data_IF_737568699554
#
_entry.id   IF_737568699554
#
_cell.length_a   1.000
_cell.length_b   1.000
_cell.length_c   1.000
_cell.angle_alpha   90.00
_cell.angle_beta   90.00
_cell.angle_gamma   90.00
#
_symmetry.space_group_name_H-M   'P 1'
#
loop_
_entity.id
_entity.type
_entity.pdbx_description
1 polymer ?
#
# COMPACT_ATOMS: atom_id res chain seq x y z
N UNK A 1 28.65 -1.18 -14.08
CA UNK A 1 27.65 -1.71 -13.60
C UNK A 1 26.19 -1.36 -14.24
N UNK A 2 25.53 -2.00 -14.91
CA UNK A 2 24.00 -1.80 -15.39
C UNK A 2 23.10 -2.49 -14.68
N UNK A 3 22.36 -1.24 -14.03
CA UNK A 3 21.31 -1.24 -13.49
C UNK A 3 19.91 -1.02 -14.40
N UNK A 4 18.97 -2.48 -14.78
CA UNK A 4 18.14 -2.20 -15.44
C UNK A 4 16.81 -2.10 -15.09
N UNK A 5 16.07 -1.13 -14.87
CA UNK A 5 14.93 -1.11 -14.48
C UNK A 5 14.06 -1.83 -15.54
N UNK A 6 13.60 -2.75 -15.02
CA UNK A 6 12.73 -3.43 -15.37
C UNK A 6 11.20 -3.04 -15.79
N UNK A 7 10.75 -2.23 -16.57
CA UNK A 7 9.40 -1.62 -16.98
C UNK A 7 8.81 -2.98 -17.52
N UNK A 8 8.24 -3.39 -16.97
CA UNK A 8 6.75 -4.20 -17.42
C UNK A 8 5.50 -3.19 -18.09
N UNK A 9 6.02 -2.78 -19.47
CA UNK A 9 4.80 -2.03 -19.69
C UNK A 9 3.67 -2.82 -20.18
N UNK A 10 2.33 -1.92 -19.12
CA UNK A 10 1.07 -2.32 -19.83
C UNK A 10 0.75 -2.56 -20.98
N UNK A 11 1.24 -2.57 -22.30
CA UNK A 11 1.05 -3.07 -23.59
C UNK A 11 1.52 -4.87 -23.97
N UNK A 12 2.42 -5.12 -22.74
CA UNK A 12 2.93 -6.73 -22.73
C UNK A 12 1.93 -7.09 -22.53
N UNK A 13 0.89 -6.52 -21.25
CA UNK A 13 -0.07 -7.50 -20.73
C UNK A 13 -1.55 -7.21 -21.38
N UNK A 14 -2.00 -7.89 -22.21
CA UNK A 14 -3.09 -7.69 -23.35
C UNK A 14 -4.53 -7.55 -22.45
N UNK A 15 -4.71 -6.46 -22.00
CA UNK A 15 -6.09 -6.62 -20.53
C UNK A 15 -6.80 -7.76 -20.66
N UNK A 16 -7.45 -8.09 -22.04
CA UNK A 16 -7.84 -9.61 -22.33
C UNK A 16 -7.04 -10.62 -21.67
N UNK A 17 -6.43 -10.53 -21.77
CA UNK A 17 -5.25 -11.82 -21.24
C UNK A 17 -4.97 -12.17 -19.72
N UNK A 18 -4.81 -10.62 -19.41
CA UNK A 18 -5.20 -10.84 -17.35
C UNK A 18 -6.36 -11.26 -17.00
N UNK A 19 -7.58 -10.19 -17.79
CA UNK A 19 -8.82 -10.57 -16.97
C UNK A 19 -8.97 -12.15 -17.35
N UNK A 20 -8.78 -12.85 -18.97
CA UNK A 20 -9.05 -14.12 -19.02
C UNK A 20 -7.89 -15.11 -18.17
N UNK A 21 -6.84 -15.29 -17.50
CA UNK A 21 -6.24 -15.44 -16.98
C UNK A 21 -6.52 -15.54 -15.56
N UNK A 22 -6.69 -14.17 -14.62
CA UNK A 22 -7.35 -13.62 -13.86
C UNK A 22 -8.67 -14.89 -13.38
N UNK A 23 -9.38 -14.91 -14.13
CA UNK A 23 -10.69 -16.05 -13.95
C UNK A 23 -9.79 -17.53 -14.22
N UNK A 24 -8.53 -18.05 -14.48
CA UNK A 24 -7.95 -19.06 -14.39
C UNK A 24 -7.39 -19.45 -12.97
N UNK A 25 -6.66 -18.39 -13.08
CA UNK A 25 -6.14 -18.53 -11.73
C UNK A 25 -6.57 -18.36 -10.21
N UNK A 26 -7.55 -17.58 -10.27
CA UNK A 26 -8.70 -17.96 -9.03
C UNK A 26 -9.12 -18.82 -8.72
N UNK A 27 -8.90 -20.07 -10.11
CA UNK A 27 -9.38 -21.05 -9.44
C UNK A 27 -8.58 -22.14 -8.61
N UNK A 28 -7.00 -21.87 -8.45
CA UNK A 28 -6.20 -22.52 -8.10
C UNK A 28 -5.96 -22.19 -6.17
N UNK A 29 -6.57 -20.75 -6.05
CA UNK A 29 -6.90 -20.44 -4.56
C UNK A 29 -8.43 -21.26 -4.41
N UNK A 30 -8.47 -22.09 -3.53
CA UNK A 30 -9.51 -23.07 -3.27
C UNK A 30 -11.08 -22.01 -3.36
N UNK A 31 -11.60 -22.28 -4.57
CA UNK A 31 -13.03 -21.47 -4.79
C UNK A 31 -14.05 -20.97 -2.99
N UNK A 32 -13.41 -21.87 -2.28
CA UNK A 32 -14.04 -22.33 -1.14
C UNK A 32 -13.94 -20.76 -0.09
N UNK A 33 -12.09 -20.90 -0.55
CA UNK A 33 -11.48 -19.16 0.27
C UNK A 33 -12.02 -17.82 -0.11
N UNK A 34 -11.69 -17.91 -1.14
CA UNK A 34 -12.91 -16.75 -2.09
C UNK A 34 -14.06 -15.91 -1.71
N UNK A 35 -14.73 -17.12 -1.77
CA UNK A 35 -16.13 -17.11 -1.13
C UNK A 35 -16.16 -16.67 0.20
N UNK A 36 -15.40 -17.74 0.92
CA UNK A 36 -15.43 -16.94 2.36
C UNK A 36 -14.58 -15.44 2.61
N UNK A 37 -14.26 -15.02 2.44
CA UNK A 37 -13.45 -13.42 2.42
C UNK A 37 -14.14 -12.67 1.57
N UNK A 38 -15.10 -13.04 0.83
CA UNK A 38 -16.45 -12.23 -0.08
C UNK A 38 -17.01 -11.90 1.45
N UNK A 39 -17.63 -13.28 2.02
CA UNK A 39 -18.89 -13.48 3.04
C UNK A 39 -18.32 -12.33 4.04
N UNK A 40 -17.03 -12.62 4.49
CA UNK A 40 -16.30 -11.17 5.52
C UNK A 40 -16.54 -10.04 5.26
N UNK A 41 -16.49 -9.34 4.21
CA UNK A 41 -16.45 -8.20 3.98
C UNK A 41 -17.92 -8.13 3.90
N UNK A 42 -18.69 -8.69 3.21
CA UNK A 42 -20.28 -8.64 3.13
C UNK A 42 -20.66 -8.16 4.48
N UNK A 43 -20.31 -9.25 5.43
CA UNK A 43 -20.75 -9.00 6.92
C UNK A 43 -20.16 -7.58 7.42
N UNK A 44 -18.66 -7.38 7.40
CA UNK A 44 -18.10 -6.12 7.66
C UNK A 44 -18.85 -4.79 6.92
N UNK A 45 -19.24 -4.88 5.89
CA UNK A 45 -19.96 -3.80 5.19
C UNK A 45 -21.52 -3.60 5.80
N UNK A 46 -21.98 -4.57 6.36
CA UNK A 46 -23.61 -4.48 6.83
C UNK A 46 -23.15 -4.13 8.37
N UNK A 47 -21.69 -4.02 8.84
CA UNK A 47 -21.80 -3.66 10.09
C UNK A 47 -21.18 -2.44 10.25
N UNK A 48 -20.02 -2.15 9.62
CA UNK A 48 -20.02 -0.68 9.28
C UNK A 48 -20.90 0.17 8.61
N UNK A 49 -22.12 -0.35 7.74
CA UNK A 49 -23.07 0.64 7.50
C UNK A 49 -24.13 0.90 8.93
N UNK A 50 -24.58 0.21 9.67
CA UNK A 50 -25.36 0.17 10.48
C UNK A 50 -24.88 1.02 11.76
N UNK A 51 -23.49 1.12 12.09
CA UNK A 51 -23.21 2.31 13.08
C UNK A 51 -22.83 3.37 12.27
N UNK A 52 -22.28 3.68 11.02
CA UNK A 52 -22.42 5.07 10.44
C UNK A 52 -23.68 5.21 10.60
N UNK A 53 -24.98 4.82 10.37
CA UNK A 53 -26.07 5.56 10.24
C UNK A 53 -26.75 5.38 11.72
N UNK A 54 -26.19 4.81 12.72
CA UNK A 54 -26.51 5.48 13.96
C UNK A 54 -25.86 6.24 14.76
N UNK A 55 -24.75 6.75 14.07
CA UNK A 55 -23.39 7.88 14.65
C UNK A 55 -23.15 9.05 13.71
N UNK A 56 -23.61 9.00 12.29
CA UNK A 56 -23.29 10.19 11.12
C UNK A 56 -24.89 10.97 11.23
N UNK A 57 -24.40 11.89 11.42
CA UNK A 57 -25.55 13.37 11.39
C UNK A 57 -25.60 13.80 9.60
N UNK A 58 -26.73 13.36 8.54
CA UNK A 58 -26.68 14.10 7.61
C UNK A 58 -28.06 15.39 7.92
N UNK A 59 -27.28 16.31 6.80
CA UNK A 59 -28.28 18.03 7.09
C UNK A 59 -28.29 17.66 5.49
N UNK A 60 -29.46 17.82 5.26
CA UNK A 60 -29.80 18.61 3.38
C UNK A 60 -28.76 17.36 2.44
N UNK A 61 -29.03 16.00 3.20
CA UNK A 61 -27.89 15.21 2.10
C UNK A 61 -26.19 15.40 2.55
N UNK A 62 -25.75 15.63 3.26
CA UNK A 62 -24.54 16.50 3.45
C UNK A 62 -24.42 15.89 4.80
N UNK A 63 -22.70 15.08 5.06
CA UNK A 63 -22.32 14.52 6.16
C UNK A 63 -22.02 15.39 6.99
N UNK A 64 -22.13 15.71 8.30
CA UNK A 64 -22.24 17.34 9.49
C UNK A 64 -21.01 16.88 9.94
N UNK A 65 -20.06 15.71 9.85
CA UNK A 65 -19.07 15.66 10.34
C UNK A 65 -17.93 14.59 9.66
N UNK A 66 -17.27 14.99 8.99
CA UNK A 66 -16.33 14.02 7.78
C UNK A 66 -15.32 12.99 8.98
N UNK A 67 -14.66 14.04 9.93
CA UNK A 67 -13.58 13.29 10.79
C UNK A 67 -14.02 12.13 11.18
N UNK A 68 -15.25 12.21 12.02
CA UNK A 68 -16.23 10.90 12.91
C UNK A 68 -16.48 10.31 11.83
N UNK A 69 -16.66 10.31 10.68
CA UNK A 69 -17.24 9.44 9.43
C UNK A 69 -16.17 8.55 9.30
N UNK A 70 -14.78 8.78 8.99
CA UNK A 70 -13.71 8.51 7.95
C UNK A 70 -13.56 8.24 9.39
N UNK A 71 -13.06 8.42 10.57
CA UNK A 71 -12.32 7.94 11.71
C UNK A 71 -13.48 6.49 12.32
N UNK A 72 -14.74 6.22 12.24
CA UNK A 72 -15.65 5.23 12.34
C UNK A 72 -15.23 4.04 11.72
N UNK A 73 -15.63 4.20 10.04
CA UNK A 73 -14.93 3.18 8.83
C UNK A 73 -13.40 3.01 9.45
N UNK A 74 -12.82 3.28 9.55
CA UNK A 74 -11.51 2.56 9.48
C UNK A 74 -11.17 2.29 11.06
N UNK A 75 -11.56 2.44 12.08
CA UNK A 75 -11.84 1.61 13.20
C UNK A 75 -11.96 0.49 13.13
N UNK A 76 -13.99 0.87 12.20
CA UNK A 76 -14.38 -1.16 12.38
C UNK A 76 -13.58 -1.95 11.14
N UNK A 77 -13.23 -1.26 10.59
CA UNK A 77 -12.41 -1.79 9.37
C UNK A 77 -11.28 -2.66 9.87
N UNK A 78 -10.25 -1.79 10.66
CA UNK A 78 -8.97 -2.28 11.30
C UNK A 78 -9.45 -3.73 12.56
N UNK A 79 -10.70 -3.42 13.20
CA UNK A 79 -10.90 -4.34 13.83
C UNK A 79 -11.56 -6.03 13.41
N UNK A 80 -12.20 -5.51 12.64
CA UNK A 80 -12.30 -7.07 11.64
C UNK A 80 -11.11 -7.23 11.26
N UNK A 81 -10.35 -6.97 10.75
CA UNK A 81 -9.06 -7.34 10.29
C UNK A 81 -8.46 -7.66 11.58
N UNK A 82 -8.42 -6.87 12.82
CA UNK A 82 -7.96 -7.73 13.89
C UNK A 82 -8.68 -9.25 13.96
N UNK A 83 -9.66 -9.58 14.23
CA UNK A 83 -10.42 -10.40 14.83
C UNK A 83 -10.53 -11.63 13.93
N UNK A 84 -10.04 -10.87 12.15
CA UNK A 84 -9.43 -12.29 11.71
C UNK A 84 -8.49 -12.62 11.84
N UNK A 85 -7.45 -12.05 11.86
CA UNK A 85 -6.11 -12.44 11.77
C UNK A 85 -6.05 -12.91 13.50
N UNK A 86 -6.80 -12.58 14.11
CA UNK A 86 -6.57 -13.23 15.60
C UNK A 86 -7.04 -15.13 15.45
N UNK A 87 -7.83 -15.40 14.63
CA UNK A 87 -7.99 -16.91 14.55
C UNK A 87 -6.88 -17.46 13.84
N UNK A 88 -5.92 -16.96 12.80
CA UNK A 88 -4.47 -17.49 12.11
C UNK A 88 -3.07 -17.30 13.28
N UNK A 89 -3.22 -16.02 13.79
CA UNK A 89 -2.05 -15.84 14.26
C UNK A 89 -2.28 -15.83 16.32
N UNK A 90 -1.73 -16.47 17.14
CA UNK A 90 -1.99 -16.49 18.34
C UNK A 90 -2.40 -14.90 19.32
N UNK A 91 -2.87 -15.03 20.23
CA UNK A 91 -3.68 -13.54 20.65
C UNK A 91 -3.15 -12.25 21.44
N UNK A 92 -1.40 -12.62 20.73
CA UNK A 92 -0.61 -11.40 21.51
C UNK A 92 -0.24 -10.29 20.22
N UNK A 93 -0.85 -10.57 19.00
CA UNK A 93 -0.60 -9.25 18.13
C UNK A 93 -1.90 -8.57 17.80
N UNK A 94 -2.11 -7.27 18.57
CA UNK A 94 -2.57 -5.94 18.44
C UNK A 94 -2.16 -5.40 17.18
N UNK A 95 -3.42 -5.16 16.40
CA UNK A 95 -3.03 -3.98 15.29
C UNK A 95 -3.16 -2.89 15.52
N UNK A 96 -2.74 -2.26 15.93
CA UNK A 96 -2.92 -0.51 16.74
C UNK A 96 -3.12 -0.63 18.07
N UNK A 97 -2.47 -0.89 19.15
CA UNK A 97 -2.92 -0.95 20.24
C UNK A 97 -4.02 -0.09 21.01
N UNK A 98 -4.13 1.24 20.21
CA UNK A 98 -4.59 2.77 20.26
C UNK A 98 -6.44 2.68 19.13
N UNK A 99 -6.60 1.23 18.95
CA UNK A 99 -7.68 1.69 18.09
C UNK A 99 -8.95 1.00 19.13
N UNK A 100 -8.96 1.44 19.85
CA UNK A 100 -10.60 1.43 20.97
C UNK A 100 -11.62 1.78 20.34
N UNK A 101 -12.73 1.09 19.99
CA UNK A 101 -14.17 1.06 20.44
C UNK A 101 -14.54 2.11 21.32
N UNK A 102 -15.23 3.40 20.41
CA UNK A 102 -15.47 4.46 21.15
C UNK A 102 -16.95 4.46 21.89
N UNK A 103 -18.03 3.79 20.54
CA UNK A 103 -19.77 3.59 21.44
C UNK A 103 -20.03 2.29 22.24
N UNK A 104 -20.91 2.08 22.22
CA UNK A 104 -21.40 1.20 22.96
C UNK A 104 -21.89 0.12 21.36
N UNK A 105 -22.67 0.86 20.44
CA UNK A 105 -23.06 0.61 19.40
C UNK A 105 -22.01 -0.59 18.36
N UNK A 106 -20.57 0.26 18.38
CA UNK A 106 -19.54 0.12 17.34
C UNK A 106 -19.15 -1.40 18.53
N UNK A 107 -19.06 -1.07 19.69
CA UNK A 107 -18.80 -2.92 20.79
C UNK A 107 -19.73 -3.73 20.08
N UNK A 108 -21.20 -3.47 20.54
CA UNK A 108 -21.71 -4.32 20.07
C UNK A 108 -21.67 -5.02 18.49
N UNK A 109 -21.57 -4.55 17.66
CA UNK A 109 -21.41 -4.43 16.16
C UNK A 109 -20.37 -5.72 16.20
N UNK A 110 -19.10 -5.24 16.65
CA UNK A 110 -18.22 -6.07 16.61
C UNK A 110 -18.09 -7.26 17.38
N UNK A 111 -18.81 -7.25 18.88
CA UNK A 111 -19.07 -8.49 19.11
C UNK A 111 -20.00 -9.55 18.11
N UNK A 112 -21.08 -8.67 17.70
CA UNK A 112 -22.03 -9.40 16.83
C UNK A 112 -21.03 -10.44 15.54
N UNK A 113 -20.49 -9.63 15.21
CA UNK A 113 -19.30 -10.23 14.20
C UNK A 113 -18.12 -10.88 14.65
N UNK A 114 -17.72 -11.09 15.77
CA UNK A 114 -17.37 -12.14 16.48
C UNK A 114 -17.35 -13.23 16.53
N UNK A 115 -18.55 -13.68 17.26
CA UNK A 115 -19.43 -14.49 16.85
C UNK A 115 -19.76 -14.83 15.95
N UNK A 116 -20.48 -14.24 15.02
CA UNK A 116 -20.19 -15.01 13.54
C UNK A 116 -19.27 -15.59 12.92
N UNK A 117 -18.31 -14.77 13.01
CA UNK A 117 -17.08 -15.42 12.66
C UNK A 117 -16.91 -16.62 12.81
N UNK A 118 -16.78 -16.96 14.46
CA UNK A 118 -16.13 -17.88 15.05
C UNK A 118 -17.33 -19.04 14.69
N UNK A 119 -18.23 -18.79 14.51
CA UNK A 119 -19.54 -19.68 14.54
C UNK A 119 -18.91 -20.64 12.66
N UNK A 120 -18.13 -19.67 12.20
CA UNK A 120 -17.62 -20.18 10.66
C UNK A 120 -16.73 -21.13 10.67
N UNK A 121 -16.45 -21.28 11.61
CA UNK A 121 -15.06 -22.53 12.06
C UNK A 121 -14.34 -22.66 10.81
N UNK A 122 -13.30 -21.07 10.36
CA UNK A 122 -12.72 -20.74 9.26
C UNK A 122 -11.12 -21.32 9.99
N UNK A 123 -10.58 -21.68 8.44
CA UNK A 123 -9.33 -22.00 8.72
C UNK A 123 -8.39 -20.77 8.15
N UNK A 124 -7.46 -20.90 7.76
CA UNK A 124 -6.21 -19.86 7.34
C UNK A 124 -7.09 -18.99 6.17
N UNK A 125 -6.76 -17.61 6.84
CA UNK A 125 -7.40 -16.32 5.71
C UNK A 125 -6.37 -15.85 5.12
N UNK A 126 -6.58 -15.66 3.98
CA UNK A 126 -5.29 -14.37 3.11
C UNK A 126 -5.68 -13.01 3.41
N UNK A 127 -5.31 -12.75 4.76
CA UNK A 127 -5.55 -11.14 5.24
C UNK A 127 -4.72 -9.83 4.25
N UNK A 128 -4.04 -10.10 3.31
CA UNK A 128 -3.84 -9.36 2.38
C UNK A 128 -4.96 -9.38 1.55
N UNK A 129 -5.83 -10.66 1.30
CA UNK A 129 -7.03 -10.07 0.11
C UNK A 129 -8.42 -9.69 0.48
N UNK A 130 -8.01 -9.88 1.93
CA UNK A 130 -9.47 -9.49 2.61
C UNK A 130 -9.10 -8.13 2.80
N UNK A 131 -8.03 -7.92 3.26
CA UNK A 131 -7.55 -5.99 3.46
C UNK A 131 -7.83 -5.27 2.24
N UNK A 132 -7.46 -5.76 1.24
CA UNK A 132 -7.34 -5.49 -0.36
C UNK A 132 -9.51 -5.40 -0.30
N UNK A 133 -10.06 -6.21 -0.31
CA UNK A 133 -11.61 -6.06 -0.39
C UNK A 133 -12.12 -5.24 0.44
N UNK A 134 -11.73 -4.98 1.86
CA UNK A 134 -11.85 -3.80 2.72
C UNK A 134 -11.80 -2.69 2.55
N UNK A 135 -10.61 -2.14 1.63
CA UNK A 135 -10.61 -1.02 0.99
C UNK A 135 -11.63 -0.68 0.11
N UNK A 136 -12.58 -1.37 -0.58
CA UNK A 136 -13.41 -0.97 -1.86
C UNK A 136 -14.49 -0.67 -0.95
N UNK A 137 -14.82 -0.98 0.06
CA UNK A 137 -15.81 -0.76 0.81
C UNK A 137 -16.18 0.63 0.90
N UNK A 138 -16.92 1.39 0.35
CA UNK A 138 -17.62 2.55 0.28
C UNK A 138 -19.03 2.67 0.98
N UNK A 139 -19.15 4.31 1.35
CA UNK A 139 -20.36 4.56 2.21
C UNK A 139 -20.78 5.67 1.77
N UNK A 140 -20.98 5.40 1.03
CA UNK A 140 -21.69 7.41 -0.08
C UNK A 140 -23.16 7.18 0.56
N UNK A 141 -23.42 8.84 0.94
CA UNK A 141 -24.39 9.39 0.39
C UNK A 141 -25.78 9.24 -0.08
N UNK A 142 -26.54 9.14 -0.25
CA UNK A 142 -27.26 8.50 -1.51
C UNK A 142 -28.82 8.86 -0.68
N UNK A 143 -29.64 9.51 -1.50
CA UNK A 143 -30.98 10.22 -1.29
C UNK A 143 -31.25 10.55 0.53
N UNK A 144 -29.74 11.17 1.21
CA UNK A 144 -30.12 11.53 2.08
C UNK A 144 -29.97 10.71 3.53
N UNK A 145 -29.15 9.43 3.35
CA UNK A 145 -29.01 8.45 3.95
C UNK A 145 -27.48 7.72 3.61
N UNK A 146 -26.75 7.31 4.41
CA UNK A 146 -25.17 6.85 3.92
C UNK A 146 -26.20 4.78 3.88
N UNK A 147 -25.73 4.66 2.42
CA UNK A 147 -25.58 3.56 1.76
C UNK A 147 -24.38 2.71 1.80
N UNK A 148 -23.90 1.76 1.36
CA UNK A 148 -23.09 0.56 1.03
C UNK A 148 -23.12 0.62 -0.47
N UNK A 149 -21.88 0.82 -0.86
CA UNK A 149 -21.39 0.27 -2.61
C UNK A 149 -20.91 -0.92 -2.38
N UNK A 150 -21.04 -2.02 -1.35
CA UNK A 150 -20.25 -3.40 -1.36
C UNK A 150 -20.71 -3.87 -2.72
N UNK A 151 -21.27 -4.04 -3.51
CA UNK A 151 -21.73 -4.48 -5.22
C UNK A 151 -20.70 -4.53 -6.51
N UNK A 152 -19.82 -3.63 -6.15
CA UNK A 152 -18.70 -3.90 -7.08
C UNK A 152 -17.37 -4.38 -6.25
N UNK A 153 -17.44 -5.11 -5.56
CA UNK A 153 -15.96 -6.05 -5.44
C UNK A 153 -15.60 -6.80 -6.24
N UNK A 154 -16.64 -6.89 -7.38
CA UNK A 154 -15.57 -7.48 -8.52
C UNK A 154 -15.55 -6.48 -9.70
N UNK A 155 -15.38 -5.31 -9.64
CA UNK A 155 -15.10 -4.62 -10.57
C UNK A 155 -13.80 -4.13 -10.47
N UNK A 156 -13.45 -3.90 -9.17
CA UNK A 156 -12.42 -3.21 -9.32
C UNK A 156 -10.51 -3.80 -9.30
N UNK A 157 -10.32 -3.07 -10.17
CA UNK A 157 -8.54 -3.39 -10.05
C UNK A 157 -7.94 -3.34 -9.08
N UNK A 158 -7.09 -4.15 -8.05
CA UNK A 158 -6.82 -3.89 -6.74
C UNK A 158 -4.88 -3.35 -7.46
N UNK A 159 -5.08 -2.82 -6.31
CA UNK A 159 -3.80 -2.38 -5.93
C UNK A 159 -2.34 -3.43 -5.75
N UNK A 160 -3.18 -4.57 -5.27
CA UNK A 160 -2.53 -5.90 -5.56
C UNK A 160 -1.63 -6.55 -6.35
N UNK A 161 -0.15 -6.29 -6.04
CA UNK A 161 0.88 -7.06 -7.07
C UNK A 161 0.27 -8.51 -6.93
N UNK A 162 0.12 -9.27 -8.60
CA UNK A 162 -0.24 -10.51 -8.12
C UNK A 162 1.43 -11.38 -8.17
N UNK A 163 1.06 -12.28 -7.35
CA UNK A 163 2.09 -13.23 -7.01
C UNK A 163 3.14 -13.66 -8.00
N UNK A 164 2.48 -13.87 -8.98
CA UNK A 164 3.39 -14.15 -10.44
C UNK A 164 4.26 -13.25 -10.70
N UNK A 165 3.51 -11.79 -10.54
CA UNK A 165 4.43 -10.79 -11.14
C UNK A 165 5.17 -10.26 -10.54
N UNK A 166 4.85 -10.15 -8.67
CA UNK A 166 6.52 -10.16 -7.63
C UNK A 166 7.14 -10.77 -7.97
N UNK A 167 7.45 -12.37 -8.17
CA UNK A 167 8.51 -13.15 -8.38
C UNK A 167 8.75 -13.07 -9.36
N UNK A 168 8.39 -12.77 -10.47
CA UNK A 168 9.07 -12.39 -11.70
C UNK A 168 10.09 -11.01 -11.94
N UNK A 169 9.53 -10.12 -10.75
CA UNK A 169 10.24 -8.96 -11.12
C UNK A 169 11.26 -9.25 -10.06
N UNK A 170 11.09 -9.72 -9.40
CA UNK A 170 11.83 -10.33 -8.09
C UNK A 170 13.47 -11.37 -8.48
N UNK A 171 13.11 -12.41 -8.88
CA UNK A 171 13.73 -12.74 -10.05
C UNK A 171 14.69 -12.34 -11.06
N UNK A 172 13.94 -11.48 -11.77
CA UNK A 172 14.59 -10.85 -12.85
C UNK A 172 15.81 -9.72 -11.74
N UNK A 173 15.57 -9.18 -10.77
CA UNK A 173 16.12 -8.32 -10.09
C UNK A 173 17.59 -8.87 -9.04
N UNK A 174 16.94 -10.00 -8.67
CA UNK A 174 17.76 -10.76 -7.72
C UNK A 174 19.35 -11.69 -8.93
N UNK A 175 18.51 -11.79 -10.05
CA UNK A 175 19.47 -12.65 -10.88
C UNK A 175 20.85 -11.53 -11.25
N UNK A 176 20.25 -10.07 -11.55
CA UNK A 176 20.95 -9.07 -12.12
C UNK A 176 21.98 -8.53 -10.96
N UNK A 177 21.29 -9.10 -9.58
CA UNK A 177 22.12 -8.23 -8.04
C UNK A 177 22.77 -9.38 -8.61
N UNK A 178 23.05 -10.41 -8.78
CA UNK A 178 23.77 -11.89 -8.50
C UNK A 178 25.26 -12.01 -9.85
N UNK A 179 24.47 -11.84 -10.80
CA UNK A 179 25.70 -11.68 -11.77
C UNK A 179 26.26 -10.43 -11.53
N UNK A 180 25.97 -8.83 -11.55
CA UNK A 180 26.83 -8.05 -10.49
C UNK A 180 27.94 -7.96 -9.41
N UNK A 181 27.10 -8.75 -8.62
CA UNK A 181 28.18 -8.99 -7.54
C UNK A 181 29.01 -10.56 -7.44
N UNK A 182 28.51 -11.78 -7.93
CA UNK A 182 28.90 -12.83 -7.98
C UNK A 182 29.41 -13.47 -9.63
N UNK A 183 28.77 -12.16 -10.98
CA UNK A 183 29.19 -12.57 -12.20
C UNK A 183 28.48 -13.99 -12.51
N UNK A 184 27.50 -14.50 -12.15
CA UNK A 184 26.41 -15.56 -12.35
C UNK A 184 25.51 -14.80 -13.07
N UNK A 185 25.22 -15.43 -14.65
CA UNK A 185 23.87 -14.90 -15.21
C UNK A 185 22.70 -15.56 -14.88
N UNK A 186 21.42 -15.30 -15.09
CA UNK A 186 20.83 -16.15 -14.92
C UNK A 186 19.79 -16.97 -13.89
N UNK A 187 20.65 -16.72 -12.65
CA UNK A 187 20.58 -17.75 -11.90
C UNK A 187 19.48 -18.95 -11.70
N UNK A 188 18.22 -17.93 -11.63
CA UNK A 188 16.95 -18.49 -11.17
C UNK A 188 16.73 -19.73 -12.35
N UNK A 189 16.97 -19.27 -13.43
CA UNK A 189 17.22 -20.45 -15.07
C UNK A 189 18.28 -21.29 -15.38
N UNK A 190 19.20 -21.20 -14.97
CA UNK A 190 19.90 -21.66 -15.30
C UNK A 190 20.35 -22.83 -14.43
N UNK A 191 20.73 -24.12 -14.79
CA UNK A 191 21.50 -24.96 -13.84
C UNK A 191 22.75 -24.75 -13.01
N UNK A 192 22.89 -24.90 -12.05
CA UNK A 192 24.00 -24.61 -10.93
C UNK A 192 24.89 -25.78 -10.34
N UNK A 193 26.12 -25.28 -10.27
CA UNK A 193 26.78 -25.96 -9.13
C UNK A 193 26.42 -25.99 -7.73
N UNK A 194 27.33 -26.87 -6.85
CA UNK A 194 27.01 -26.47 -5.45
C UNK A 194 27.73 -25.67 -4.93
N UNK A 195 29.34 -25.43 -5.66
CA UNK A 195 29.51 -24.06 -5.20
C UNK A 195 28.97 -22.46 -5.73
N UNK A 196 28.59 -22.15 -6.54
CA UNK A 196 27.64 -21.80 -7.26
C UNK A 196 26.23 -21.32 -6.61
N UNK A 197 25.53 -22.16 -5.46
CA UNK A 197 24.79 -22.06 -4.77
C UNK A 197 25.11 -21.40 -3.51
N UNK A 198 26.30 -21.98 -2.71
CA UNK A 198 26.75 -21.50 -1.82
C UNK A 198 27.58 -20.02 -1.96
N UNK A 199 28.09 -19.46 -3.05
CA UNK A 199 28.44 -18.33 -3.04
C UNK A 199 27.11 -17.23 -2.72
N UNK A 200 26.06 -17.48 -3.80
CA UNK A 200 24.93 -16.68 -3.79
C UNK A 200 24.18 -17.01 -2.53
N UNK A 201 24.19 -18.15 -1.50
CA UNK A 201 23.54 -18.31 -0.35
C UNK A 201 24.57 -16.94 0.53
N UNK A 202 25.27 -16.62 0.11
CA UNK A 202 26.12 -16.34 1.10
C UNK A 202 26.20 -14.88 0.87
N UNK A 203 25.73 -14.37 -0.39
CA UNK A 203 25.62 -12.84 -1.12
C UNK A 203 24.78 -12.77 -0.21
N UNK A 204 23.07 -13.56 -0.75
CA UNK A 204 21.84 -12.90 -0.24
C UNK A 204 22.05 -12.74 0.82
N UNK A 205 22.49 -13.57 2.36
CA UNK A 205 23.04 -13.38 3.69
C UNK A 205 23.41 -12.19 4.04
N UNK A 206 24.38 -11.70 3.35
CA UNK A 206 24.71 -10.28 3.65
C UNK A 206 24.71 -9.11 2.89
N UNK A 207 23.23 -9.66 2.21
CA UNK A 207 22.21 -8.16 1.18
C UNK A 207 21.45 -7.49 2.06
N UNK A 208 20.83 -6.20 2.26
CA UNK A 208 19.62 -5.57 2.66
C UNK A 208 19.15 -5.58 1.08
N UNK A 209 17.61 -5.71 2.17
CA UNK A 209 16.18 -5.39 0.85
C UNK A 209 15.26 -4.13 1.23
N UNK A 210 15.17 -3.59 0.48
CA UNK A 210 13.86 -2.64 0.62
C UNK A 210 12.59 -2.78 -0.59
N UNK A 211 11.01 -2.38 0.00
CA UNK A 211 10.43 -1.73 -0.34
C UNK A 211 9.55 -0.73 0.61
N UNK A 212 10.15 0.55 -0.40
CA UNK A 212 9.43 1.44 0.07
C UNK A 212 7.68 1.94 -0.30
N UNK A 213 7.31 1.02 -0.65
CA UNK A 213 5.94 1.16 -1.02
C UNK A 213 5.00 -0.29 -0.83
N UNK A 214 5.75 -1.30 0.76
CA UNK A 214 5.59 -2.11 0.57
C UNK A 214 4.01 -2.96 0.52
N UNK A 215 2.94 -2.40 0.61
CA UNK A 215 1.38 -2.46 0.89
C UNK A 215 1.68 -3.60 1.97
N UNK A 216 0.81 -4.97 1.35
CA UNK A 216 0.73 -5.94 2.42
C UNK A 216 2.45 -7.08 2.50
N UNK A 217 3.11 -6.52 1.57
CA UNK A 217 4.42 -7.30 1.63
C UNK A 217 4.37 -8.24 0.53
N UNK A 218 3.72 -8.22 -0.56
CA UNK A 218 4.16 -8.76 -1.95
C UNK A 218 5.12 -9.38 -2.62
N UNK A 219 5.96 -8.38 -2.40
CA UNK A 219 7.53 -8.75 -2.55
C UNK A 219 8.68 -9.06 -1.90
N UNK A 220 8.50 -9.01 -0.68
CA UNK A 220 9.12 -9.30 0.83
C UNK A 220 8.67 -10.82 0.26
N UNK A 221 7.86 -11.43 0.47
CA UNK A 221 7.07 -12.59 0.37
C UNK A 221 7.66 -13.18 -0.89
N UNK A 222 7.61 -12.55 -2.14
CA UNK A 222 8.61 -13.09 -3.25
C UNK A 222 10.04 -13.27 -3.16
N UNK A 223 10.82 -12.06 -2.55
CA UNK A 223 12.51 -12.79 -2.28
C UNK A 223 13.00 -13.65 -1.28
N UNK A 224 11.26 -14.11 -0.18
CA UNK A 224 11.10 -15.47 0.36
C UNK A 224 11.74 -16.58 -0.40
N UNK A 225 10.38 -16.61 -1.03
CA UNK A 225 10.21 -17.62 -2.21
C UNK A 225 11.32 -17.81 -3.24
N UNK A 226 11.90 -16.62 -3.84
CA UNK A 226 13.18 -16.49 -4.44
C UNK A 226 13.86 -17.97 -3.05
N UNK A 227 14.77 -17.02 -2.74
CA UNK A 227 15.36 -18.16 -1.63
C UNK A 227 15.47 -19.52 -1.13
N UNK A 228 13.70 -19.68 -1.05
CA UNK A 228 13.96 -21.40 -0.72
C UNK A 228 13.60 -22.06 -2.13
N UNK A 229 13.50 -21.57 -3.24
CA UNK A 229 13.32 -22.41 -4.36
C UNK A 229 14.61 -22.45 -4.80
N UNK A 230 15.69 -21.40 -5.42
CA UNK A 230 17.17 -21.69 -5.79
C UNK A 230 18.18 -21.57 -4.97
N UNK A 231 17.66 -21.31 -3.77
CA UNK A 231 19.00 -21.57 -2.73
C UNK A 231 18.62 -23.24 -1.33
N UNK A 232 20.09 -23.53 -1.26
CA UNK A 232 20.17 -24.34 -0.34
C UNK A 232 20.35 -23.28 1.34
N UNK A 233 18.86 -23.23 1.72
CA UNK A 233 18.74 -22.40 2.46
C UNK A 233 18.04 -23.03 3.83
N UNK A 234 19.04 -22.79 5.01
CA UNK A 234 18.33 -23.48 6.51
C UNK A 234 17.39 -22.34 6.47
N UNK A 235 16.36 -22.77 7.41
CA UNK A 235 15.26 -21.70 8.54
C UNK A 235 16.06 -21.03 9.22
N UNK A 236 17.44 -21.12 9.34
CA UNK A 236 18.01 -19.90 10.35
C UNK A 236 18.40 -18.40 9.54
N UNK A 237 18.83 -19.54 8.21
CA UNK A 237 19.11 -18.09 7.03
C UNK A 237 18.11 -17.91 6.21
N UNK A 238 16.47 -18.04 6.57
CA UNK A 238 15.72 -17.07 6.20
C UNK A 238 15.51 -16.22 6.73
N UNK A 239 15.25 -16.58 7.97
CA UNK A 239 15.16 -15.95 9.28
C UNK A 239 16.07 -14.54 9.22
N UNK A 240 17.70 -14.71 8.86
CA UNK A 240 18.82 -13.90 8.49
C UNK A 240 18.04 -12.62 7.90
N UNK A 241 17.51 -13.40 6.58
CA UNK A 241 17.29 -13.19 5.39
C UNK A 241 16.21 -11.78 5.73
N UNK A 242 15.11 -12.17 6.27
CA UNK A 242 14.19 -11.86 7.24
C UNK A 242 14.17 -10.21 7.61
N UNK A 243 15.38 -10.57 8.26
CA UNK A 243 15.66 -9.47 9.30
C UNK A 243 16.41 -8.28 8.53
N UNK A 244 17.00 -8.63 7.22
CA UNK A 244 17.29 -7.81 6.59
C UNK A 244 16.98 -6.70 5.63
N UNK A 245 15.67 -6.89 5.88
CA UNK A 245 14.81 -6.17 5.21
C UNK A 245 14.16 -4.94 5.78
N UNK A 246 13.67 -3.91 5.03
CA UNK A 246 14.22 -2.76 5.10
C UNK A 246 12.72 -2.05 3.89
N UNK A 247 11.54 -1.91 5.40
CA UNK A 247 10.69 -1.44 4.35
C UNK A 247 10.03 -0.05 5.07
N UNK A 248 8.87 0.32 3.86
CA UNK A 248 8.23 1.68 4.27
C UNK A 248 6.89 1.46 4.00
N UNK A 249 6.04 1.99 4.78
CA UNK A 249 4.39 1.35 4.20
C UNK A 249 3.65 3.24 4.67
N UNK A 250 2.54 3.40 3.86
CA UNK A 250 2.41 4.51 4.91
C UNK A 250 0.87 4.39 5.45
N UNK A 251 -0.28 2.94 4.57
CA UNK A 251 -0.76 2.34 5.75
C UNK A 251 -0.28 1.42 6.80
N UNK A 252 -0.60 1.89 7.86
CA UNK A 252 -0.44 1.30 9.33
C UNK A 252 -0.87 -0.23 9.11
N UNK A 253 -2.04 -0.19 8.57
CA UNK A 253 -2.69 -1.71 8.50
C UNK A 253 -1.82 -2.65 7.74
N UNK A 254 -1.79 -2.27 6.28
CA UNK A 254 -1.17 -2.90 5.61
C UNK A 254 0.27 -3.35 5.78
N UNK A 255 0.98 -2.61 6.51
CA UNK A 255 2.56 -2.33 6.99
C UNK A 255 2.29 -3.69 7.92
N UNK A 256 1.26 -3.96 9.02
CA UNK A 256 1.03 -4.99 9.94
C UNK A 256 0.71 -6.37 9.68
N UNK A 257 -0.50 -6.37 8.56
CA UNK A 257 -0.08 -7.85 7.27
C UNK A 257 0.85 -7.93 7.05
N UNK A 258 2.08 -7.16 6.20
CA UNK A 258 3.42 -7.37 5.55
C UNK A 258 4.32 -7.75 6.99
N UNK A 259 4.27 -7.53 7.79
CA UNK A 259 4.99 -7.96 8.94
C UNK A 259 4.42 -9.32 9.22
N UNK A 260 3.40 -9.47 9.70
CA UNK A 260 2.42 -10.81 10.08
C UNK A 260 2.89 -12.14 9.04
N UNK A 261 2.69 -12.00 7.92
CA UNK A 261 3.08 -13.10 6.73
C UNK A 261 4.60 -12.90 6.10
N UNK A 262 5.51 -12.20 6.70
CA UNK A 262 7.22 -12.61 7.00
C UNK A 262 7.38 -13.26 7.84
N UNK A 263 6.45 -13.01 9.53
CA UNK A 263 6.78 -14.29 10.39
C UNK A 263 6.08 -14.86 10.23
N UNK A 264 5.05 -15.59 9.42
CA UNK A 264 4.56 -16.90 9.08
C UNK A 264 5.27 -17.09 7.89
N UNK A 265 6.01 -16.68 7.12
CA UNK A 265 6.85 -17.51 6.44
C UNK A 265 8.29 -17.79 7.00
N UNK A 266 8.65 -17.38 7.69
CA UNK A 266 9.83 -17.73 8.30
C UNK A 266 9.49 -18.83 9.85
N UNK A 267 8.32 -18.70 9.93
CA UNK A 267 7.55 -19.93 11.14
C UNK A 267 8.78 -19.07 12.72
N UNK A 268 8.42 -17.41 12.84
CA UNK A 268 8.93 -17.37 13.73
C UNK A 268 8.66 -15.95 14.77
N UNK A 269 7.65 -16.06 15.16
CA UNK A 269 6.83 -14.75 15.56
C UNK A 269 7.47 -14.56 16.85
N UNK A 270 8.95 -15.04 17.92
CA UNK A 270 9.61 -13.82 18.68
C UNK A 270 10.25 -13.21 17.63
N UNK A 271 10.55 -12.92 16.17
CA UNK A 271 10.94 -11.97 15.72
C UNK A 271 10.24 -10.19 15.63
N UNK A 272 8.88 -10.44 16.16
CA UNK A 272 8.12 -9.37 15.85
C UNK A 272 9.02 -7.94 16.47
N UNK A 273 9.52 -8.00 17.59
CA UNK A 273 9.68 -6.50 17.80
C UNK A 273 11.00 -6.33 17.07
N UNK A 274 11.96 -7.41 16.31
CA UNK A 274 12.97 -7.25 15.50
C UNK A 274 13.03 -6.09 14.28
N UNK A 275 11.82 -7.16 13.57
CA UNK A 275 10.95 -6.33 12.20
C UNK A 275 10.24 -5.25 12.33
N UNK A 276 9.63 -5.08 13.67
CA UNK A 276 8.64 -3.44 13.53
C UNK A 276 9.94 -2.30 13.72
N UNK A 277 11.47 -2.34 13.82
CA UNK A 277 11.88 -1.56 14.10
C UNK A 277 12.69 -1.62 12.54
N UNK A 278 12.39 -2.51 11.94
CA UNK A 278 13.02 -2.17 10.29
C UNK A 278 11.36 -2.24 9.03
N UNK A 279 10.26 -2.27 9.87
CA UNK A 279 8.78 -1.82 9.10
C UNK A 279 8.43 -0.77 9.35
N UNK A 280 8.76 0.57 8.74
CA UNK A 280 8.85 1.22 9.17
C UNK A 280 7.07 2.55 8.55
N UNK A 281 6.32 3.28 9.53
CA UNK A 281 5.10 3.28 8.88
C UNK A 281 5.59 4.86 8.98
N UNK A 282 5.42 5.38 7.79
CA UNK A 282 5.42 6.67 6.81
C UNK A 282 5.55 6.57 5.45
N UNK A 283 5.37 7.94 5.12
CA UNK A 283 5.49 8.65 3.85
C UNK A 283 6.93 8.91 3.16
N UNK A 284 7.68 7.98 2.34
CA UNK A 284 9.27 8.52 1.98
C UNK A 284 9.44 9.63 1.16
N UNK A 285 8.13 10.08 0.22
CA UNK A 285 8.38 11.21 -0.61
C UNK A 285 8.23 12.64 0.30
N UNK A 286 7.86 12.63 1.34
CA UNK A 286 7.41 14.03 2.00
C UNK A 286 8.38 13.98 3.57
N UNK A 287 9.38 14.68 3.34
CA UNK A 287 10.09 15.52 4.36
C UNK A 287 9.43 16.08 5.64
N UNK A 288 10.18 15.96 6.90
CA UNK A 288 9.58 16.48 8.19
C UNK A 288 9.98 17.86 8.10
N UNK A 289 8.24 18.91 7.98
CA UNK A 289 8.96 20.35 8.28
C UNK A 289 8.45 20.89 9.65
N UNK A 290 8.93 21.47 10.15
CA UNK A 290 8.33 22.50 11.39
C UNK A 290 7.51 23.34 11.34
N UNK A 291 7.03 23.68 9.73
CA UNK A 291 6.19 24.25 9.75
C UNK A 291 4.54 24.24 9.41
N UNK A 292 4.44 22.73 9.44
CA UNK A 292 3.29 21.55 9.20
C UNK A 292 2.65 21.40 10.29
N UNK A 293 1.59 21.64 10.94
CA UNK A 293 0.19 21.66 11.66
C UNK A 293 0.36 19.95 12.00
N UNK A 294 -0.08 19.39 13.22
CA UNK A 294 0.33 18.00 13.18
C UNK A 294 -1.47 17.88 12.83
N UNK A 295 -1.79 17.63 12.00
CA UNK A 295 -2.75 16.81 11.21
C UNK A 295 -3.47 15.62 11.29
N UNK A 296 -4.05 15.42 12.94
CA UNK A 296 -3.85 14.02 13.31
C UNK A 296 -5.19 13.19 12.53
N UNK A 297 -6.01 14.24 12.06
CA UNK A 297 -7.45 14.07 11.29
C UNK A 297 -7.30 13.85 9.86
N UNK A 298 -6.12 13.81 9.13
CA UNK A 298 -6.25 13.53 7.86
C UNK A 298 -5.53 11.91 7.18
N UNK A 299 -6.29 11.26 7.01
CA UNK A 299 -6.10 10.00 6.39
C UNK A 299 -5.46 9.56 5.24
N UNK A 300 -5.52 10.45 4.44
CA UNK A 300 -4.79 10.75 3.41
C UNK A 300 -3.28 11.03 3.56
N UNK A 301 -2.13 9.63 3.51
CA UNK A 301 -1.05 9.76 3.71
C UNK A 301 0.09 10.98 3.25
N UNK A 302 -0.19 11.33 2.54
CA UNK A 302 0.56 12.47 1.67
C UNK A 302 0.47 13.28 2.50
N UNK A 303 -0.30 14.12 3.72
CA UNK A 303 0.04 14.89 4.12
C UNK A 303 -0.05 14.96 6.11
N UNK A 304 0.16 13.91 6.31
CA UNK A 304 0.14 13.81 7.67
C UNK A 304 1.91 13.67 8.21
N UNK A 305 1.79 14.75 8.57
CA UNK A 305 3.32 15.27 9.25
C UNK A 305 4.04 14.26 10.20
N UNK A 306 3.37 13.35 10.75
CA UNK A 306 3.83 12.12 11.61
C UNK A 306 4.36 10.79 10.54
N UNK A 307 3.88 11.29 9.18
CA UNK A 307 4.38 10.42 8.00
C UNK A 307 5.52 10.68 7.37
N UNK A 308 6.61 12.36 7.51
CA UNK A 308 7.16 12.99 6.98
C UNK A 308 8.77 11.89 7.73
N UNK A 309 9.35 11.89 6.24
CA UNK A 309 10.59 10.89 6.78
C UNK A 309 11.82 11.73 6.39
N UNK A 310 12.46 12.02 7.10
CA UNK A 310 14.25 12.27 7.27
C UNK A 310 14.70 11.59 5.96
N UNK A 311 15.89 12.10 4.94
CA UNK A 311 16.30 11.19 4.19
C UNK A 311 17.27 10.19 4.88
N UNK A 312 17.64 10.42 6.19
CA UNK A 312 18.97 9.62 7.26
C UNK A 312 17.71 8.52 7.79
N UNK A 313 16.75 8.21 7.76
CA UNK A 313 15.41 7.21 8.36
C UNK A 313 15.37 6.25 7.17
N UNK A 314 15.96 6.82 5.53
CA UNK A 314 15.50 5.59 4.72
C UNK A 314 16.71 5.55 4.61
N UNK A 315 17.65 3.45 4.64
CA UNK A 315 17.91 3.28 4.67
C UNK A 315 18.62 3.08 3.44
N UNK A 316 19.52 2.99 2.57
CA UNK A 316 20.15 2.43 1.70
C UNK A 316 20.42 0.92 1.39
N UNK A 317 19.87 0.32 -0.06
CA UNK A 317 19.59 -1.16 0.35
C UNK A 317 20.48 -1.45 -1.09
N UNK A 318 20.49 -3.18 -0.84
CA UNK A 318 21.76 -3.48 -2.05
C UNK A 318 20.47 -3.98 -2.94
N UNK A 319 19.02 -4.18 -2.78
CA UNK A 319 18.07 -4.34 -3.93
C UNK A 319 17.13 -3.72 -3.17
N UNK A 320 16.00 -2.96 -4.56
CA UNK A 320 14.84 -2.35 -3.90
C UNK A 320 14.01 -2.93 -5.09
N UNK A 321 13.16 -3.50 -4.38
CA UNK A 321 11.96 -3.72 -5.42
C UNK A 321 10.62 -2.87 -4.98
N UNK A 322 9.34 -2.65 -5.75
CA UNK A 322 8.21 -2.77 -5.33
C UNK A 322 7.05 -1.99 -6.38
N UNK A 323 6.44 -2.00 -6.09
CA UNK A 323 5.09 -1.77 -6.76
C UNK A 323 4.57 -0.21 -6.35
N UNK A 324 5.17 1.01 -6.96
CA UNK A 324 4.45 2.60 -6.49
C UNK A 324 3.55 2.52 -6.80
N UNK A 325 2.57 3.50 -5.88
CA UNK A 325 1.33 4.04 -6.40
C UNK A 325 1.77 4.78 -7.44
N UNK A 326 0.62 4.30 -8.46
CA UNK A 326 0.49 5.26 -9.99
C UNK A 326 -1.03 6.53 -10.01
N UNK A 327 -0.66 7.02 -8.90
CA UNK A 327 -1.10 8.45 -8.72
C UNK A 327 -0.74 9.83 -9.02
N UNK A 328 -1.11 10.92 -9.00
CA UNK A 328 -0.68 12.13 -8.67
C UNK A 328 -0.76 12.43 -7.17
N UNK A 329 0.16 12.98 -6.64
CA UNK A 329 0.20 14.08 -5.54
C UNK A 329 -1.21 15.19 -5.43
N UNK A 330 -2.20 14.78 -5.20
CA UNK A 330 -3.34 15.98 -5.24
C UNK A 330 -4.59 15.28 -4.22
N UNK A 331 -5.57 16.28 -4.03
CA UNK A 331 -6.76 15.99 -3.33
C UNK A 331 -7.98 15.59 -4.55
N UNK A 332 -8.53 14.14 -4.69
CA UNK A 332 -9.23 14.06 -5.18
C UNK A 332 -11.04 14.49 -4.46
N UNK A 333 -10.79 15.78 -4.87
CA UNK A 333 -12.05 16.32 -4.39
C UNK A 333 -13.50 15.73 -4.27
N UNK A 334 -13.65 15.27 -6.49
CA UNK A 334 -14.50 14.79 -6.46
C UNK A 334 -14.94 13.61 -6.07
N UNK A 335 -14.30 12.60 -5.55
CA UNK A 335 -14.10 11.56 -4.83
C UNK A 335 -14.58 11.58 -3.22
N UNK A 336 -14.40 12.44 -2.77
CA UNK A 336 -14.73 13.04 -1.60
C UNK A 336 -16.22 13.52 -1.51
N UNK A 337 -16.31 14.47 -2.38
CA UNK A 337 -17.66 14.92 -2.72
C UNK A 337 -18.70 13.80 -3.06
N UNK A 338 -18.61 12.82 -3.62
CA UNK A 338 -19.64 11.50 -4.18
C UNK A 338 -19.69 10.51 -2.91
N UNK A 339 -19.12 10.99 -1.82
CA UNK A 339 -18.93 10.37 -0.48
C UNK A 339 -19.79 11.35 0.06
N UNK A 340 -19.73 11.89 0.91
CA UNK A 340 -20.12 13.24 1.57
C UNK A 340 -20.68 14.09 1.26
N UNK A 341 -20.69 14.44 -0.03
CA UNK A 341 -21.73 15.79 -0.44
C UNK A 341 -22.33 15.36 -1.62
N UNK A 342 -22.94 14.52 -2.36
CA UNK A 342 -23.23 14.45 -3.81
C UNK A 342 -23.78 15.62 -4.55
N UNK A 343 -24.74 16.27 -3.97
CA UNK A 343 -24.86 17.98 -4.57
C UNK A 343 -23.54 18.55 -5.20
N UNK A 344 -23.04 18.34 -4.84
CA UNK A 344 -21.99 19.26 -5.19
C UNK A 344 -20.92 18.40 -6.18
N UNK A 345 -20.89 17.07 -6.17
CA UNK A 345 -20.12 16.43 -7.37
C UNK A 345 -21.15 16.57 -8.66
N UNK A 346 -22.40 17.27 -8.61
CA UNK A 346 -23.27 17.07 -9.93
C UNK A 346 -22.67 18.76 -10.69
N UNK A 347 -21.99 19.64 -10.30
CA UNK A 347 -21.12 20.66 -10.06
C UNK A 347 -20.74 21.07 -11.33
N UNK A 348 -21.19 21.01 -12.61
CA UNK A 348 -19.79 20.82 -13.55
C UNK A 348 -19.11 22.31 -13.97
N UNK A 349 -19.74 23.43 -13.42
CA UNK A 349 -18.60 24.60 -13.56
C UNK A 349 -17.90 24.83 -12.37
N UNK A 350 -16.64 25.09 -12.97
CA UNK A 350 -15.34 25.36 -11.47
C UNK A 350 -16.08 26.58 -10.83
N UNK A 351 -16.45 27.41 -11.28
CA UNK A 351 -16.58 28.63 -10.71
C UNK A 351 -18.07 28.25 -9.83
N UNK A 352 -19.31 27.61 -10.30
CA UNK A 352 -20.41 27.27 -9.48
C UNK A 352 -19.82 26.43 -8.22
N UNK A 353 -18.79 25.32 -8.41
CA UNK A 353 -18.51 25.01 -7.54
C UNK A 353 -17.31 25.77 -6.34
N UNK A 354 -16.90 26.55 -6.68
CA UNK A 354 -16.17 27.27 -5.65
C UNK A 354 -17.02 27.96 -4.94
N UNK A 355 -18.56 28.93 -5.57
CA UNK A 355 -19.44 29.27 -4.85
C UNK A 355 -20.27 28.50 -3.96
N UNK A 356 -20.31 27.18 -4.14
CA UNK A 356 -21.03 25.88 -3.73
C UNK A 356 -20.30 25.20 -1.95
N UNK A 357 -18.93 25.61 -2.53
CA UNK A 357 -17.94 25.50 -1.52
C UNK A 357 -17.85 26.44 -0.34
N UNK A 358 -17.99 27.44 -0.52
CA UNK A 358 -17.85 28.31 0.05
C UNK A 358 -19.43 28.87 0.74
N UNK A 359 -20.27 28.29 0.59
CA UNK A 359 -21.49 28.71 1.24
C UNK A 359 -21.49 26.98 2.20
N UNK A 360 -20.62 26.32 2.00
CA UNK A 360 -20.66 25.11 3.35
C UNK A 360 -20.02 25.80 4.48
N UNK A 361 -19.24 27.11 4.38
CA UNK A 361 -18.97 27.42 5.60
C UNK A 361 -20.08 27.95 6.47
N UNK A 362 -21.10 28.12 5.88
CA UNK A 362 -22.63 28.58 6.83
C UNK A 362 -23.04 27.47 6.88
N UNK A 363 -23.43 26.38 6.11
CA UNK A 363 -24.24 25.48 6.05
C UNK A 363 -23.90 24.41 6.81
N UNK A 364 -22.58 24.36 6.57
CA UNK A 364 -21.89 22.68 7.23
C UNK A 364 -20.61 23.55 7.50
N UNK A 365 -20.08 23.81 8.45
CA UNK A 365 -18.72 24.14 8.86
C UNK A 365 -17.81 23.31 9.28
N UNK A 366 -17.97 22.18 9.44
CA UNK A 366 -17.21 20.92 9.83
C UNK A 366 -16.88 20.16 8.53
N UNK A 367 -17.39 20.38 7.40
CA UNK A 367 -16.74 19.90 6.12
C UNK A 367 -16.09 20.43 5.47
N UNK A 368 -16.55 22.66 5.62
CA UNK A 368 -15.60 23.13 4.79
C UNK A 368 -14.54 23.29 5.44
N UNK A 369 -14.28 23.04 7.21
CA UNK A 369 -12.84 23.22 7.54
C UNK A 369 -11.99 21.66 7.52
N UNK A 370 -13.12 20.58 7.17
CA UNK A 370 -12.20 19.54 6.33
C UNK A 370 -11.48 19.40 5.25
N UNK A 371 -12.29 20.12 4.62
CA UNK A 371 -12.07 20.24 2.77
C UNK A 371 -10.70 21.06 2.71
N UNK A 372 -10.81 22.38 3.56
CA UNK A 372 -9.85 23.24 3.75
C UNK A 372 -8.23 23.15 4.36
N UNK A 373 -9.11 22.05 5.17
CA UNK A 373 -7.31 21.54 5.65
C UNK A 373 -7.06 20.35 4.92
N UNK A 374 -7.62 19.81 4.05
CA UNK A 374 -7.02 18.31 3.55
C UNK A 374 -6.41 19.05 2.05
N UNK A 375 -6.58 19.96 1.34
CA UNK A 375 -6.51 20.95 0.41
C UNK A 375 -5.22 21.69 0.57
N UNK A 376 -5.19 21.92 1.54
CA UNK A 376 -4.33 23.12 1.74
C UNK A 376 -2.86 22.30 2.67
N UNK A 377 -2.96 20.99 3.22
CA UNK A 377 -2.29 19.98 3.69
C UNK A 377 -1.63 19.26 2.03
N UNK A 378 -2.19 19.41 1.19
CA UNK A 378 -2.03 18.50 -0.17
C UNK A 378 -0.86 20.08 -0.48
N UNK A 379 -1.45 21.14 -0.93
CA UNK A 379 -0.65 22.27 -1.94
C UNK A 379 0.74 22.46 -0.52
N UNK A 380 0.74 22.21 0.72
CA UNK A 380 2.09 22.24 1.16
C UNK A 380 2.97 21.50 1.11
N UNK A 381 2.55 19.84 1.26
CA UNK A 381 3.40 18.72 0.94
C UNK A 381 3.61 18.56 -1.01
N UNK A 382 2.87 19.28 -1.52
CA UNK A 382 3.27 19.77 -3.09
C UNK A 382 4.57 20.31 -3.19
N UNK A 383 4.30 21.72 -2.04
CA UNK A 383 5.43 22.64 -2.27
C UNK A 383 6.76 21.84 -1.78
N UNK A 384 6.79 21.26 -0.30
CA UNK A 384 7.81 20.41 -0.15
C UNK A 384 8.52 19.84 -0.57
N UNK A 385 8.17 18.68 -1.64
CA UNK A 385 8.39 17.73 -2.38
C UNK A 385 8.85 18.95 -4.05
N UNK A 386 8.52 19.77 -4.42
CA UNK A 386 9.18 20.63 -5.01
C UNK A 386 10.54 21.38 -4.72
N UNK A 387 10.60 21.48 -3.41
CA UNK A 387 11.73 22.18 -3.33
C UNK A 387 13.06 20.98 -2.94
N UNK A 388 12.47 19.63 -2.74
CA UNK A 388 13.40 18.58 -1.86
C UNK A 388 14.03 18.27 -3.27
N UNK A 389 15.54 18.00 -2.92
CA UNK A 389 16.53 17.76 -3.85
C UNK A 389 16.42 16.30 -3.96
N UNK A 390 15.95 15.39 -3.28
CA UNK A 390 16.05 14.12 -3.76
C UNK A 390 15.22 13.66 -4.59
N UNK A 391 14.43 14.75 -5.39
CA UNK A 391 13.39 14.48 -6.77
C UNK A 391 14.08 15.80 -7.62
N UNK A 392 15.19 16.30 -7.75
CA UNK A 392 15.41 17.02 -9.06
C UNK A 392 15.08 16.71 -10.21
N UNK A 393 14.83 15.40 -10.87
CA UNK A 393 14.96 15.28 -11.87
C UNK A 393 13.13 14.42 -12.17
N UNK A 394 12.82 14.29 -11.05
CA UNK A 394 11.23 13.64 -11.12
C UNK A 394 9.91 14.45 -10.99
N UNK A 395 10.22 16.07 -10.40
CA UNK A 395 8.70 17.14 -10.69
C UNK A 395 8.87 17.99 -11.41
N UNK A 396 9.19 17.64 -12.86
CA UNK A 396 8.98 17.75 -14.35
C UNK A 396 7.12 18.08 -14.73
N UNK A 397 6.76 18.53 -14.83
CA UNK A 397 5.33 18.67 -15.18
C UNK A 397 4.15 17.79 -14.28
N UNK A 398 4.11 18.13 -13.38
CA UNK A 398 3.42 17.25 -12.24
C UNK A 398 4.10 16.30 -11.23
N UNK A 399 3.42 16.00 -10.23
CA UNK A 399 3.80 15.61 -8.99
C UNK A 399 3.19 14.14 -9.34
N UNK A 400 4.02 13.24 -10.49
CA UNK A 400 3.63 11.56 -10.24
C UNK A 400 4.05 10.71 -9.30
N UNK A 401 3.62 9.76 -8.35
CA UNK A 401 3.99 8.94 -7.86
C UNK A 401 4.72 8.26 -7.95
N UNK A 402 4.64 7.17 -8.64
CA UNK A 402 5.07 6.47 -9.39
C UNK A 402 6.86 6.98 -10.02
N UNK A 403 6.74 7.94 -10.88
CA UNK A 403 7.81 9.10 -11.14
C UNK A 403 9.30 9.28 -10.02
N UNK A 404 8.53 9.96 -9.44
CA UNK A 404 8.98 10.45 -7.50
C UNK A 404 9.77 8.94 -7.28
N UNK A 405 9.01 8.54 -6.75
CA UNK A 405 9.11 6.92 -6.28
C UNK A 405 10.59 6.24 -7.00
N UNK A 406 10.42 6.48 -8.72
CA UNK A 406 11.45 5.99 -9.54
C UNK A 406 12.91 6.89 -8.75
N UNK A 407 12.83 7.68 -8.60
CA UNK A 407 14.16 8.55 -8.60
C UNK A 407 14.40 8.36 -6.64
N UNK A 408 13.56 8.25 -5.91
CA UNK A 408 13.49 8.22 -4.61
C UNK A 408 14.40 6.39 -4.66
N UNK A 409 13.84 5.27 -5.22
CA UNK A 409 14.52 4.40 -5.03
C UNK A 409 15.70 3.98 -5.66
N UNK A 410 16.17 4.96 -6.67
CA UNK A 410 17.56 5.08 -7.50
C UNK A 410 18.37 5.16 -6.76
N UNK A 411 18.29 6.84 -5.53
CA UNK A 411 19.27 7.37 -4.72
C UNK A 411 19.02 6.30 -3.23
N UNK A 412 18.41 5.81 -3.06
CA UNK A 412 18.33 4.72 -1.93
C UNK A 412 18.86 3.52 -2.27
N UNK A 413 19.25 2.96 -3.79
CA UNK A 413 19.78 1.59 -3.72
C UNK A 413 21.06 1.91 -3.84
N UNK A 414 22.19 1.02 -3.37
CA UNK A 414 23.61 0.83 -2.80
C UNK A 414 24.37 0.72 -4.37
N UNK A 415 25.52 1.42 -4.48
CA UNK A 415 25.98 1.42 -5.72
C UNK A 415 25.98 0.41 -6.81
N UNK A 416 26.55 -0.58 -6.24
CA UNK A 416 26.34 -2.11 -6.83
C UNK A 416 25.05 -3.02 -6.69
N UNK A 417 24.34 -2.10 -6.35
CA UNK A 417 22.57 -2.33 -6.20
C UNK A 417 21.38 -2.72 -7.47
N UNK A 418 20.36 -3.22 -7.19
CA UNK A 418 19.71 -3.02 -8.60
C UNK A 418 18.32 -2.63 -7.40
N UNK A 419 17.93 -2.37 -8.48
CA UNK A 419 16.46 -1.55 -8.37
C UNK A 419 15.48 -2.39 -9.20
N UNK A 420 14.14 -3.42 -8.88
CA UNK A 420 13.20 -3.84 -10.22
C UNK A 420 11.37 -3.31 -9.19
N UNK A 421 10.94 -2.50 -10.23
CA UNK A 421 9.97 -1.83 -10.02
C UNK A 421 8.90 -2.02 -10.93
N UNK A 422 7.19 -2.24 -11.03
CA UNK A 422 6.60 -1.84 -11.55
C UNK A 422 6.20 -0.52 -11.73
N UNK A 423 6.17 0.02 -12.93
CA UNK A 423 5.92 1.22 -13.23
C UNK A 423 4.84 0.94 -14.38
N UNK A 424 4.17 2.39 -14.59
CA UNK A 424 3.54 2.50 -15.94
C UNK A 424 4.20 2.89 -16.78
N UNK A 425 4.35 2.40 -18.48
CA UNK A 425 4.33 2.57 -19.02
C UNK A 425 5.49 3.79 -19.79
N UNK A 426 3.95 5.18 -19.69
CA UNK A 426 4.37 6.54 -19.78
C UNK A 426 5.40 6.99 -18.95
N UNK A 427 6.03 6.30 -17.77
CA UNK A 427 7.23 6.85 -17.00
C UNK A 427 8.43 6.72 -17.92
N UNK A 428 8.88 6.02 -18.44
CA UNK A 428 9.58 5.72 -19.81
C UNK A 428 9.84 6.49 -20.64
N UNK A 429 8.52 6.92 -21.56
CA UNK A 429 8.05 6.99 -23.03
C UNK A 429 7.79 8.67 -22.93
N UNK A 430 7.36 9.27 -21.49
CA UNK A 430 7.03 10.58 -22.01
C UNK A 430 7.75 11.40 -21.83
N UNK A 431 7.96 12.44 -22.61
CA UNK A 431 8.76 13.35 -23.22
C UNK A 431 8.74 14.43 -21.53
N UNK A 432 7.77 14.35 -20.65
CA UNK A 432 7.44 15.01 -19.70
C UNK A 432 8.90 14.08 -18.20
N UNK A 433 8.74 13.09 -18.95
CA UNK A 433 9.70 12.23 -17.46
C UNK A 433 11.47 12.73 -18.50
N UNK A 434 11.46 12.94 -19.41
CA UNK A 434 12.89 13.08 -20.08
C UNK A 434 14.36 13.37 -19.28
N UNK A 435 13.81 13.95 -18.38
CA UNK A 435 14.96 14.67 -17.18
C UNK A 435 15.11 13.58 -16.45
N UNK A 436 14.75 12.45 -15.70
CA UNK A 436 14.75 11.34 -14.88
C UNK A 436 14.97 10.20 -15.74
N UNK A 437 14.91 10.06 -16.87
CA UNK A 437 15.22 8.95 -18.24
C UNK A 437 16.54 9.17 -18.44
N UNK A 438 16.88 10.57 -18.81
CA UNK A 438 18.26 10.86 -18.64
C UNK A 438 19.07 10.78 -17.61
N UNK A 439 19.24 11.17 -16.60
CA UNK A 439 19.52 10.71 -15.33
C UNK A 439 19.85 9.21 -15.27
N UNK A 440 18.86 8.21 -15.50
CA UNK A 440 18.97 7.12 -14.77
C UNK A 440 19.59 6.62 -15.88
N UNK A 441 19.63 7.11 -17.29
CA UNK A 441 20.34 6.73 -18.46
C UNK A 441 22.04 6.85 -18.49
N UNK A 442 21.99 7.90 -18.30
CA UNK A 442 23.83 8.73 -17.55
C UNK A 442 24.64 7.36 -16.71
N UNK A 443 23.51 7.56 -15.79
CA UNK A 443 24.03 6.44 -14.03
C UNK A 443 23.96 5.04 -14.67
N UNK A 444 23.80 4.81 -15.92
CA UNK A 444 23.88 3.55 -16.56
C UNK A 444 22.66 2.28 -15.70
N UNK A 445 21.71 2.98 -15.38
CA UNK A 445 20.52 2.48 -14.51
C UNK A 445 19.57 1.71 -15.29
N UNK A 446 19.23 2.35 -16.58
CA UNK A 446 18.30 1.79 -17.36
C UNK A 446 18.80 1.34 -19.03
#
# INVERSE_FOLDING_TARGET
ASLRILAVTSTDINRNQVLRKKHIHLRQYSVLGDKMIQEICIKASVIILSVLQSQTKIKNGVVCNPTKYFDTIYRLQSRVLQISAKHQFDSEFSFNKNITTQTSEEKKALEDFEIWFEAQNMGSINLSYLYELMLLLEFPVRDGKITSDGENLNSIGSFYTPTELADKIVNLTLDNYIHINAGIKGFSASSKTEDQVLLVTELLLNSTFADYSCGTGSFLMAILRYCKSFLRISANDLKLIALNFNTIEADSLSLEIAKLQVLEAIDDFSLYSKLSKKFVHGNPLIAPSNEYPNYDFCHEFYYHNSLAMESNQIPKCDVVVGNPPWGTVGFDLQHYFLLLCPNLNAIANASDLEIAIEKLSKTHPNLYKWLLLHDGAIDLACEEIYNDERFEHSTMGGLHTNVLFTELCNEMCTERGTVGLILKGSTLSDSINKRLVNYLASQKRI
#
